data_IF_770129672381
#
_entry.id   IF_770129672381
#
_cell.length_a   1.000
_cell.length_b   1.000
_cell.length_c   1.000
_cell.angle_alpha   90.00
_cell.angle_beta   90.00
_cell.angle_gamma   90.00
#
_symmetry.space_group_name_H-M   'P 1'
#
loop_
_entity.id
_entity.type
_entity.pdbx_description
1 polymer ?
#
# COMPACT_ATOMS: atom_id res chain seq x y z
N UNK A 1 2.55 -1.86 6.12
CA UNK A 1 4.38 -1.59 6.31
C UNK A 1 5.11 -0.43 5.45
N UNK A 2 4.45 -0.15 4.83
CA UNK A 2 4.97 1.45 4.08
C UNK A 2 4.39 2.85 4.70
N UNK A 3 3.35 2.80 5.41
CA UNK A 3 1.97 3.92 6.15
C UNK A 3 3.03 5.19 6.43
N UNK A 4 4.25 5.25 6.63
CA UNK A 4 4.78 6.23 7.48
C UNK A 4 5.22 7.03 6.10
N UNK A 5 5.65 6.59 5.01
CA UNK A 5 5.58 7.68 4.02
C UNK A 5 4.52 7.90 3.49
N UNK A 6 2.98 7.84 3.80
CA UNK A 6 1.85 8.98 3.19
C UNK A 6 1.23 9.33 4.15
N UNK A 7 1.24 10.60 3.59
CA UNK A 7 0.62 11.78 4.73
C UNK A 7 -0.60 11.33 4.79
N UNK A 8 -1.15 11.82 5.74
CA UNK A 8 -2.44 11.36 6.42
C UNK A 8 -3.04 10.05 5.90
N UNK A 9 -2.21 9.01 5.81
CA UNK A 9 -2.48 7.75 5.37
C UNK A 9 -3.71 7.18 6.44
N UNK A 10 -3.58 7.19 7.90
CA UNK A 10 -4.75 6.31 8.45
C UNK A 10 -6.68 7.22 8.05
N UNK A 11 -6.57 8.71 7.71
CA UNK A 11 -7.57 9.42 7.44
C UNK A 11 -8.19 8.60 6.10
N UNK A 12 -6.84 8.81 5.24
CA UNK A 12 -7.21 8.22 3.65
C UNK A 12 -7.82 6.63 3.64
N UNK A 13 -7.50 5.77 4.39
CA UNK A 13 -7.65 4.45 4.21
C UNK A 13 -8.58 4.19 5.52
N UNK A 14 -9.18 5.35 6.06
CA UNK A 14 -10.74 4.91 7.07
C UNK A 14 -11.32 4.02 6.23
N UNK A 15 -11.92 4.36 4.90
CA UNK A 15 -13.20 3.38 4.25
C UNK A 15 -12.80 2.11 4.16
N UNK A 16 -11.65 1.89 3.75
CA UNK A 16 -10.76 0.79 3.20
C UNK A 16 -10.82 -0.52 4.68
N UNK A 17 -10.62 0.63 5.76
CA UNK A 17 -10.37 -0.28 7.24
C UNK A 17 -11.96 -0.39 7.80
N UNK A 18 -13.03 0.14 7.41
CA UNK A 18 -14.16 -0.11 7.68
C UNK A 18 -15.15 -1.05 6.97
N UNK A 19 -14.33 -1.82 5.56
CA UNK A 19 -14.89 -2.61 5.26
C UNK A 19 -14.57 -4.16 6.11
N UNK A 20 -13.39 -4.24 6.65
CA UNK A 20 -12.67 -5.61 7.17
C UNK A 20 -13.32 -5.21 8.77
N UNK A 21 -14.25 -4.76 9.28
CA UNK A 21 -14.62 -4.65 10.23
C UNK A 21 -15.79 -5.99 10.29
N UNK A 22 -15.78 -6.38 11.40
CA UNK A 22 -17.05 -7.19 12.15
C UNK A 22 -18.62 -7.24 11.74
N UNK A 23 -19.04 -7.58 11.13
CA UNK A 23 -20.69 -7.41 10.88
C UNK A 23 -20.57 -6.19 10.15
N UNK A 24 -19.96 -5.73 9.56
CA UNK A 24 -20.07 -4.56 8.01
C UNK A 24 -19.99 -5.27 6.94
N UNK A 25 -21.43 -4.95 6.23
CA UNK A 25 -21.10 -6.01 4.71
C UNK A 25 -20.16 -5.03 3.77
N UNK A 26 -19.72 -5.78 3.12
CA UNK A 26 -18.78 -6.16 2.22
C UNK A 26 -19.12 -5.10 0.57
N UNK A 27 -18.99 -3.55 1.11
CA UNK A 27 -19.40 -2.90 -0.34
C UNK A 27 -18.85 -2.40 -1.10
N UNK A 28 -18.39 -2.86 -2.55
CA UNK A 28 -17.31 -2.19 -2.51
C UNK A 28 -17.75 -1.24 -3.93
N UNK A 29 -18.26 0.12 -3.23
CA UNK A 29 -18.11 1.29 -4.80
C UNK A 29 -17.58 2.04 -4.96
N UNK A 30 -17.63 3.15 -5.73
CA UNK A 30 -16.77 4.16 -6.64
C UNK A 30 -15.86 4.63 -5.32
N UNK A 31 -16.51 5.08 -4.06
CA UNK A 31 -16.05 5.85 -3.12
C UNK A 31 -14.62 5.15 -3.10
N UNK A 32 -14.78 3.56 -2.63
CA UNK A 32 -13.68 2.40 -1.80
C UNK A 32 -13.08 2.88 -3.57
N UNK A 33 -12.87 2.36 -4.08
CA UNK A 33 -12.32 2.15 -5.40
C UNK A 33 -11.32 3.36 -5.84
N UNK A 34 -12.02 5.10 -5.61
CA UNK A 34 -11.59 5.62 -5.64
C UNK A 34 -9.80 5.98 -4.62
N UNK A 35 -10.69 5.47 -3.37
CA UNK A 35 -9.66 5.46 -1.86
C UNK A 35 -8.22 4.63 -2.40
N UNK A 36 -8.79 3.18 -2.98
CA UNK A 36 -7.69 2.32 -3.46
C UNK A 36 -7.00 2.80 -4.19
N UNK A 37 -7.49 3.25 -5.26
CA UNK A 37 -6.21 3.83 -6.39
C UNK A 37 -5.22 5.06 -5.60
N UNK A 38 -6.41 5.63 -4.73
CA UNK A 38 -5.18 6.43 -3.90
C UNK A 38 -4.29 6.40 -3.56
N UNK A 39 -4.59 5.10 -2.58
CA UNK A 39 -3.65 4.56 -2.11
C UNK A 39 -2.40 3.97 -3.03
N UNK A 40 -2.62 3.30 -3.84
CA UNK A 40 -1.65 2.66 -4.65
C UNK A 40 -1.05 4.10 -5.33
N UNK A 41 -1.46 4.85 -5.74
CA UNK A 41 -0.58 6.15 -6.48
C UNK A 41 0.02 6.88 -5.54
N UNK A 42 -0.20 7.10 -4.42
CA UNK A 42 0.81 7.66 -3.17
C UNK A 42 2.02 7.01 -3.00
N UNK A 43 1.54 5.42 -2.99
CA UNK A 43 2.24 3.95 -2.98
C UNK A 43 3.51 4.26 -3.89
N UNK A 44 3.15 4.21 -5.42
CA UNK A 44 3.97 4.96 -6.45
C UNK A 44 4.51 6.04 -6.41
N UNK A 45 4.44 6.80 -5.46
CA UNK A 45 4.96 8.52 -6.17
C UNK A 45 6.51 8.60 -5.17
N UNK A 46 7.39 9.18 -5.64
CA UNK A 46 8.68 9.53 -5.68
C UNK A 46 9.10 9.59 -4.24
N UNK A 47 8.37 9.59 -2.99
CA UNK A 47 8.89 9.54 -2.08
C UNK A 47 9.15 8.26 -1.21
N UNK A 48 8.75 7.27 -2.26
CA UNK A 48 9.06 5.58 -2.10
C UNK A 48 10.06 5.30 -2.66
N UNK A 49 10.55 5.68 -3.67
CA UNK A 49 11.26 5.03 -4.66
C UNK A 49 12.17 6.02 -5.23
N UNK A 50 13.56 6.59 -3.57
CA UNK A 50 14.36 7.24 -3.56
C UNK A 50 15.42 6.53 -4.45
N UNK A 51 16.07 7.91 -4.97
CA UNK A 51 17.20 7.22 -6.22
C UNK A 51 18.64 6.61 -5.28
N UNK A 52 18.51 5.15 -5.35
CA UNK A 52 19.42 4.22 -4.71
C UNK A 52 21.05 5.17 -4.98
N UNK A 53 22.00 6.22 -4.08
CA UNK A 53 23.29 6.39 -4.51
C UNK A 53 24.43 6.01 -4.51
N UNK A 54 23.87 4.41 -4.66
CA UNK A 54 24.84 3.09 -4.99
C UNK A 54 26.32 3.08 -3.99
N UNK A 55 26.08 3.73 -2.79
CA UNK A 55 27.15 3.34 -2.25
C UNK A 55 26.74 2.51 -0.44
N UNK A 56 25.22 2.20 -0.88
CA UNK A 56 24.86 1.53 0.32
C UNK A 56 24.55 0.32 -0.02
N UNK A 57 24.49 -0.81 0.91
CA UNK A 57 24.00 -2.33 0.74
C UNK A 57 22.58 -2.26 0.86
N UNK A 58 21.78 -2.47 0.04
CA UNK A 58 20.73 -3.07 -0.53
C UNK A 58 20.02 -4.58 0.20
N UNK A 59 18.93 -4.43 0.99
CA UNK A 59 18.43 -5.75 1.51
C UNK A 59 17.45 -5.57 0.61
N UNK A 60 16.80 -6.96 0.02
CA UNK A 60 15.60 -7.37 -0.50
C UNK A 60 14.83 -8.36 -0.06
N UNK A 61 13.70 -8.20 0.17
CA UNK A 61 13.18 -9.07 0.97
C UNK A 61 12.18 -9.86 -0.23
N UNK A 62 12.14 -11.47 -0.07
CA UNK A 62 11.08 -12.11 -1.14
C UNK A 62 10.34 -12.86 -0.39
N UNK A 63 9.25 -13.39 -1.19
CA UNK A 63 8.31 -14.23 -0.83
C UNK A 63 7.76 -14.84 -1.76
N UNK A 64 7.51 -16.02 -1.70
CA UNK A 64 7.00 -16.97 -2.76
C UNK A 64 5.55 -18.00 -2.42
N UNK A 65 4.87 -18.28 -3.68
CA UNK A 65 3.57 -18.72 -3.11
C UNK A 65 3.94 -19.89 -4.52
N UNK A 66 2.63 -20.77 -4.38
CA UNK A 66 2.65 -22.11 -5.67
C UNK A 66 2.50 -21.37 -7.21
N UNK A 67 2.08 -19.98 -6.91
CA UNK A 67 1.52 -19.60 -8.23
C UNK A 67 2.30 -17.90 -8.44
N UNK A 68 3.20 -17.55 -7.34
CA UNK A 68 3.81 -16.33 -7.95
C UNK A 68 4.67 -15.76 -6.72
N UNK A 69 5.54 -15.33 -7.41
CA UNK A 69 7.11 -14.71 -6.51
C UNK A 69 6.50 -12.92 -6.76
N UNK A 70 7.01 -12.25 -5.12
CA UNK A 70 7.19 -11.15 -5.15
C UNK A 70 8.91 -10.82 -4.29
N UNK A 71 9.22 -9.71 -4.69
CA UNK A 71 10.29 -8.53 -3.72
C UNK A 71 9.71 -7.48 -3.86
N UNK A 72 10.67 -6.69 -2.58
CA UNK A 72 10.74 -5.67 -2.64
C UNK A 72 12.23 -5.15 -1.78
#
# INVERSE_FOLDING_TARGET
YYRRFIEGFSKTAKPMTKLTQKGIKFDWGETKENVFQLIKQKLCSASFLALPEGKEDFVVYCDASHKGLGAV
#
